data_IF_159134935262
#
_entry.id   IF_159134935262
#
_cell.length_a   1.000
_cell.length_b   1.000
_cell.length_c   1.000
_cell.angle_alpha   90.00
_cell.angle_beta   90.00
_cell.angle_gamma   90.00
#
_symmetry.space_group_name_H-M   'P 1'
#
loop_
_entity.id
_entity.type
_entity.pdbx_description
1 polymer ?
#
# COMPACT_ATOMS: atom_id res chain seq x y z
N UNK A 1 2.81 -5.25 7.38
CA UNK A 1 2.35 -4.82 8.10
C UNK A 1 1.21 -4.32 8.52
N UNK A 2 0.39 -4.96 9.72
CA UNK A 2 -0.89 -4.98 9.57
C UNK A 2 -0.52 -3.80 10.97
N UNK A 3 -2.21 -3.67 10.97
CA UNK A 3 -2.09 -2.73 12.15
C UNK A 3 -2.54 -3.75 13.60
N UNK A 4 -2.01 -3.41 14.69
CA UNK A 4 -2.10 -4.24 15.83
C UNK A 4 -3.47 -5.33 16.15
N UNK A 5 -4.64 -4.45 16.42
CA UNK A 5 -5.60 -4.77 16.31
C UNK A 5 -6.16 -5.97 14.87
N UNK A 6 -5.60 -5.75 13.80
CA UNK A 6 -6.06 -6.55 13.24
C UNK A 6 -5.06 -8.09 12.36
N UNK A 7 -4.24 -8.67 13.42
CA UNK A 7 -3.34 -9.19 13.46
C UNK A 7 -3.57 -10.86 13.26
N UNK A 8 -4.96 -10.90 13.70
CA UNK A 8 -5.81 -12.23 13.51
C UNK A 8 -6.71 -12.41 12.49
N UNK A 9 -6.64 -11.52 11.65
CA UNK A 9 -7.34 -11.53 10.22
C UNK A 9 -6.17 -11.21 9.14
N UNK A 10 -4.74 -11.33 9.32
CA UNK A 10 -3.89 -10.68 8.58
C UNK A 10 -2.94 -12.05 8.05
N UNK A 11 -3.28 -13.11 7.98
CA UNK A 11 -2.88 -14.43 7.72
C UNK A 11 -3.02 -15.06 6.55
N UNK A 12 -2.92 -14.65 5.49
CA UNK A 12 -3.29 -15.56 4.19
C UNK A 12 -2.24 -16.10 3.61
N UNK A 13 -2.68 -17.63 4.08
CA UNK A 13 -1.73 -19.21 3.80
C UNK A 13 -1.47 -19.19 2.11
N UNK A 14 -1.25 -17.96 1.59
CA UNK A 14 -0.80 -17.94 -0.10
C UNK A 14 0.50 -17.07 -0.48
N UNK A 15 0.56 -17.40 -1.66
CA UNK A 15 1.98 -17.11 -2.38
C UNK A 15 1.34 -16.19 -3.32
N UNK A 16 2.61 -15.22 -3.54
CA UNK A 16 2.56 -13.98 -4.56
C UNK A 16 3.25 -15.10 -5.83
N UNK A 17 2.08 -14.45 -6.74
CA UNK A 17 2.73 -15.23 -8.16
C UNK A 17 2.77 -14.33 -9.39
N UNK A 18 3.87 -14.29 -10.33
CA UNK A 18 3.67 -13.39 -11.29
C UNK A 18 2.58 -13.57 -11.96
N UNK A 19 2.34 -12.21 -12.50
CA UNK A 19 0.77 -11.52 -13.05
C UNK A 19 -0.09 -11.09 -12.65
N UNK A 20 -0.12 -11.61 -10.67
CA UNK A 20 -0.51 -11.01 -10.17
C UNK A 20 -0.93 -9.46 -9.81
N UNK A 21 -1.70 -8.40 -9.35
CA UNK A 21 -1.30 -7.07 -9.35
C UNK A 21 -1.80 -6.58 -7.93
N UNK A 22 -1.00 -6.10 -7.06
CA UNK A 22 -1.30 -5.93 -5.60
C UNK A 22 -1.40 -4.16 -5.35
N UNK A 23 -2.70 -4.05 -4.43
CA UNK A 23 -2.63 -2.62 -3.93
C UNK A 23 -1.43 -2.20 -2.79
N UNK A 24 -0.94 -1.29 -2.86
CA UNK A 24 0.33 -1.31 -1.36
C UNK A 24 -0.33 -0.07 -1.19
N UNK A 25 -1.08 0.45 0.26
CA UNK A 25 -1.92 1.52 0.68
C UNK A 25 -1.26 1.84 2.17
N UNK A 26 -0.81 3.30 2.07
CA UNK A 26 -0.59 3.93 3.65
C UNK A 26 -1.70 4.84 3.83
N UNK A 27 -2.28 4.87 5.34
CA UNK A 27 -3.46 5.39 5.59
C UNK A 27 -2.13 6.67 6.79
N UNK A 28 -2.23 7.79 6.49
CA UNK A 28 -1.50 8.46 7.74
C UNK A 28 -2.82 9.56 8.34
N UNK A 29 -2.86 9.09 9.57
CA UNK A 29 -3.66 10.68 10.33
C UNK A 29 -3.69 10.18 12.07
N UNK A 30 -3.52 10.84 12.47
CA UNK A 30 -3.83 11.19 14.42
C UNK A 30 -4.93 10.74 14.69
N UNK A 31 -5.24 10.07 15.83
CA UNK A 31 -6.50 9.96 16.23
C UNK A 31 -7.10 11.00 17.22
N UNK A 32 -8.41 11.23 16.55
CA UNK A 32 -8.84 12.71 16.54
C UNK A 32 -8.53 13.68 16.22
N UNK A 33 -7.55 13.58 15.04
CA UNK A 33 -7.08 14.51 14.54
C UNK A 33 -7.85 15.28 12.84
N UNK A 34 -7.61 15.93 12.55
CA UNK A 34 -8.66 17.00 11.45
C UNK A 34 -7.98 16.08 10.14
N UNK A 35 -7.77 15.98 9.30
CA UNK A 35 -7.01 16.04 7.98
C UNK A 35 -6.25 14.57 8.02
N UNK A 36 -6.06 13.33 6.79
CA UNK A 36 -5.33 12.72 6.85
C UNK A 36 -4.94 12.60 5.55
N UNK A 37 -3.71 11.46 5.15
CA UNK A 37 -3.17 11.42 3.94
C UNK A 37 -3.38 10.01 3.33
N UNK A 38 -3.94 9.76 2.16
CA UNK A 38 -3.92 8.31 1.69
C UNK A 38 -3.18 8.37 0.38
N UNK A 39 -2.45 7.39 0.62
CA UNK A 39 -1.42 6.82 -0.32
C UNK A 39 -1.81 5.51 -0.95
N UNK A 40 -2.06 5.00 -2.29
CA UNK A 40 -1.75 4.09 -2.84
C UNK A 40 -1.03 3.67 -4.23
N UNK A 41 -0.45 2.76 -4.36
CA UNK A 41 0.11 1.66 -5.42
C UNK A 41 -0.07 0.67 -5.79
N UNK A 42 -0.35 0.86 -7.19
CA UNK A 42 -0.55 -0.94 -7.80
C UNK A 42 0.31 -1.43 -8.39
N UNK A 43 1.08 -2.65 -7.84
CA UNK A 43 2.32 -3.24 -8.31
C UNK A 43 2.10 -4.66 -9.08
N UNK A 44 2.58 -4.92 -10.35
CA UNK A 44 2.84 -6.14 -11.25
C UNK A 44 3.68 -6.84 -10.16
N UNK A 45 3.43 -8.20 -9.92
CA UNK A 45 4.20 -9.11 -9.59
C UNK A 45 4.96 -9.99 -10.99
N UNK A 46 6.23 -9.63 -10.91
CA UNK A 46 7.02 -10.11 -11.63
C UNK A 46 7.83 -11.28 -11.42
N UNK A 47 8.72 -12.17 -11.96
CA UNK A 47 8.81 -13.43 -11.94
C UNK A 47 10.35 -13.22 -10.73
N UNK A 48 11.02 -12.17 -10.93
CA UNK A 48 11.97 -11.71 -9.91
C UNK A 48 11.74 -10.82 -8.85
N UNK A 49 10.63 -9.89 -8.77
CA UNK A 49 10.09 -8.69 -7.86
C UNK A 49 8.88 -8.75 -7.93
N UNK A 50 8.78 -6.62 -8.39
CA UNK A 50 7.44 -6.04 -8.90
C UNK A 50 7.56 -4.92 -9.61
N UNK A 51 6.96 -4.26 -10.11
CA UNK A 51 6.88 -3.40 -11.40
C UNK A 51 5.78 -2.42 -10.44
N UNK A 52 6.49 -1.00 -10.35
CA UNK A 52 4.88 0.01 -10.17
C UNK A 52 4.49 0.70 -11.45
N UNK A 53 3.03 0.17 -11.19
CA UNK A 53 2.38 0.60 -12.55
C UNK A 53 1.66 1.82 -12.35
N UNK A 54 1.33 2.73 -11.28
CA UNK A 54 1.23 3.60 -10.89
C UNK A 54 2.00 4.93 -11.24
N UNK A 55 1.56 5.89 -12.02
CA UNK A 55 2.52 6.61 -12.96
C UNK A 55 2.01 8.50 -12.06
N UNK A 56 0.84 8.03 -11.41
CA UNK A 56 0.38 9.49 -11.24
C UNK A 56 1.23 10.00 -10.04
N UNK A 57 1.71 11.40 -10.28
CA UNK A 57 2.39 12.22 -9.06
C UNK A 57 2.14 12.22 -8.01
N UNK A 58 2.39 12.28 -6.57
CA UNK A 58 2.09 13.07 -5.30
C UNK A 58 2.16 14.48 -5.62
N UNK A 59 1.23 14.58 -4.75
CA UNK A 59 1.13 16.16 -4.69
C UNK A 59 2.34 16.99 -3.98
N UNK A 60 3.16 17.58 -5.11
CA UNK A 60 4.54 18.66 -4.83
C UNK A 60 4.19 19.53 -3.72
N UNK A 61 2.87 19.85 -3.01
CA UNK A 61 2.79 20.79 -2.19
C UNK A 61 3.28 19.80 -1.01
N UNK A 62 3.05 18.54 -0.77
CA UNK A 62 3.15 17.78 0.35
C UNK A 62 4.68 17.16 0.47
N UNK A 63 5.69 17.48 -0.53
CA UNK A 63 6.87 16.67 -0.75
C UNK A 63 7.66 17.43 0.37
N UNK A 64 7.77 17.92 1.49
CA UNK A 64 8.80 18.54 2.44
C UNK A 64 8.80 17.91 4.06
#
# INVERSE_FOLDING_TARGET
>A
MVYPEDAEHAVYDAVLAPGMVLCVEAYVGAEGGGEGVKLEEHLLITDTGSETLSHYPFDPALDR
#
